data_IF_187672591783
#
_entry.id   IF_187672591783
#
_cell.length_a   1.000
_cell.length_b   1.000
_cell.length_c   1.000
_cell.angle_alpha   90.00
_cell.angle_beta   90.00
_cell.angle_gamma   90.00
#
_symmetry.space_group_name_H-M   'P 1'
#
loop_
_entity.id
_entity.type
_entity.pdbx_description
1 polymer ?
#
# COMPACT_ATOMS: atom_id res chain seq x y z
N UNK A 1 2.65 -17.94 -13.29
CA UNK A 1 2.31 -16.33 -12.14
C UNK A 1 0.90 -16.21 -11.63
N UNK A 2 0.79 -16.44 -10.34
CA UNK A 2 -0.94 -15.71 -10.60
C UNK A 2 -1.88 -14.82 -11.03
N UNK A 3 -2.55 -15.45 -11.80
CA UNK A 3 -3.62 -14.89 -12.03
C UNK A 3 -5.24 -14.40 -11.43
N UNK A 4 -5.03 -14.65 -10.46
CA UNK A 4 -6.29 -15.04 -9.21
C UNK A 4 -6.43 -13.37 -9.01
N UNK A 5 -7.56 -12.53 -9.36
CA UNK A 5 -8.29 -10.87 -8.91
C UNK A 5 -7.57 -11.18 -7.34
N UNK A 6 -7.34 -9.63 -7.20
CA UNK A 6 -7.29 -9.00 -5.21
C UNK A 6 -7.54 -7.68 -5.88
N UNK A 7 -7.75 -7.63 -4.24
CA UNK A 7 -8.20 -5.77 -4.20
C UNK A 7 -7.24 -4.72 -3.84
N UNK A 8 -7.25 -3.62 -4.65
CA UNK A 8 -6.32 -2.78 -3.95
C UNK A 8 -7.45 -1.55 -4.18
N UNK A 9 -6.29 -0.53 -3.49
CA UNK A 9 -7.21 0.50 -3.10
C UNK A 9 -7.71 1.81 -4.20
N UNK A 10 -9.06 2.00 -4.07
CA UNK A 10 -9.53 3.10 -5.35
C UNK A 10 -9.22 4.26 -5.01
N UNK A 11 -8.73 4.36 -3.60
CA UNK A 11 -8.78 6.23 -3.26
C UNK A 11 -7.61 6.39 -2.02
N UNK A 12 -7.12 7.30 -2.09
CA UNK A 12 -6.11 7.59 -0.55
C UNK A 12 -7.29 7.76 0.22
N UNK A 13 -6.68 7.22 1.44
CA UNK A 13 -6.99 7.68 2.61
C UNK A 13 -6.58 8.40 3.52
N UNK A 14 -6.69 9.34 4.83
CA UNK A 14 -6.07 9.37 5.78
C UNK A 14 -7.37 9.59 7.13
N UNK A 15 -6.59 9.05 8.46
CA UNK A 15 -7.10 8.82 9.28
C UNK A 15 -5.93 9.96 10.44
N UNK A 16 -6.57 10.65 11.01
CA UNK A 16 -6.01 11.07 12.28
C UNK A 16 -6.49 10.78 13.98
N UNK A 17 -5.87 10.70 14.69
CA UNK A 17 -5.78 10.01 16.09
C UNK A 17 -5.05 11.04 16.67
N UNK A 18 -4.88 11.58 18.43
CA UNK A 18 -4.27 11.85 19.18
C UNK A 18 -4.90 10.90 20.36
N UNK A 19 -3.35 10.21 20.81
CA UNK A 19 -2.80 9.35 21.94
C UNK A 19 -1.69 10.03 22.55
N UNK A 20 -2.05 10.30 23.81
CA UNK A 20 -1.66 11.04 24.71
C UNK A 20 -0.77 11.96 24.83
N UNK A 21 -1.76 13.32 23.75
CA UNK A 21 -1.43 14.36 23.30
C UNK A 21 -0.08 14.46 21.77
N UNK A 22 0.06 13.06 21.75
CA UNK A 22 1.20 12.43 20.66
C UNK A 22 -0.01 12.66 19.91
N UNK A 23 -0.11 13.46 18.75
CA UNK A 23 -0.56 13.17 17.45
C UNK A 23 -0.42 12.20 16.01
N UNK A 24 -1.04 11.47 15.94
CA UNK A 24 -0.70 10.42 14.37
C UNK A 24 -1.54 10.62 13.70
N UNK A 25 -1.15 10.57 12.58
CA UNK A 25 -1.38 11.12 10.68
C UNK A 25 -1.33 9.74 10.40
N UNK A 26 -2.26 9.13 9.82
CA UNK A 26 -1.94 7.60 8.92
C UNK A 26 -2.11 8.10 7.24
N UNK A 27 -1.57 8.05 6.60
CA UNK A 27 -2.04 8.27 5.26
C UNK A 27 -1.86 6.72 4.25
N UNK A 28 -2.74 6.37 3.98
CA UNK A 28 -2.74 5.14 2.74
C UNK A 28 -3.16 5.53 1.17
N UNK A 29 -2.31 4.95 1.08
CA UNK A 29 -2.31 5.19 -0.74
C UNK A 29 -1.89 3.88 -2.20
N UNK A 30 -2.84 4.10 -2.88
CA UNK A 30 -2.71 3.19 -4.44
C UNK A 30 -1.19 3.34 -4.53
N UNK A 31 -0.32 2.26 -4.46
CA UNK A 31 1.16 2.39 -5.02
C UNK A 31 1.11 1.24 -5.28
N UNK A 32 1.24 1.01 -6.90
CA UNK A 32 1.72 -0.51 -7.61
C UNK A 32 3.00 -1.22 -7.70
N UNK A 33 3.69 -0.69 -7.48
CA UNK A 33 5.44 -0.94 -7.30
C UNK A 33 6.26 -0.30 -6.13
N UNK A 34 7.14 -0.52 -6.46
CA UNK A 34 8.44 -0.38 -4.94
C UNK A 34 8.20 1.41 -5.27
N UNK A 35 8.59 1.69 -6.36
CA UNK A 35 9.26 3.30 -6.99
C UNK A 35 8.33 3.85 -6.24
N UNK A 36 6.41 3.55 -7.03
CA UNK A 36 5.70 4.63 -6.07
C UNK A 36 5.59 4.59 -4.67
N UNK A 37 5.29 3.59 -4.52
CA UNK A 37 5.68 3.28 -2.81
C UNK A 37 6.63 4.27 -2.02
N UNK A 38 7.87 4.08 -2.58
CA UNK A 38 9.23 4.94 -2.07
C UNK A 38 8.70 6.85 -2.39
N UNK A 39 8.13 6.62 -3.76
CA UNK A 39 7.69 8.41 -4.44
C UNK A 39 6.86 8.69 -3.38
N UNK A 40 5.63 8.07 -3.13
CA UNK A 40 4.36 8.47 -1.76
C UNK A 40 5.33 8.52 -0.16
N UNK A 41 5.85 7.62 0.28
CA UNK A 41 6.83 8.29 1.66
C UNK A 41 7.17 9.17 0.94
N UNK A 42 8.51 9.56 0.63
CA UNK A 42 8.99 10.74 0.30
C UNK A 42 8.19 12.39 0.00
N UNK A 43 6.51 12.33 -0.53
CA UNK A 43 5.78 13.21 -0.37
C UNK A 43 5.44 13.39 1.15
N UNK A 44 5.26 12.45 1.45
CA UNK A 44 4.58 12.86 2.78
C UNK A 44 5.59 13.18 3.92
N UNK A 45 6.81 12.59 4.32
CA UNK A 45 8.08 13.04 4.59
C UNK A 45 8.35 14.82 3.97
N UNK A 46 8.13 14.89 3.40
CA UNK A 46 8.21 16.37 2.22
C UNK A 46 7.19 17.42 2.95
N UNK A 47 6.17 17.08 3.03
CA UNK A 47 5.01 17.30 3.69
C UNK A 47 4.52 17.68 5.10
N UNK A 48 5.52 16.48 6.01
CA UNK A 48 5.54 16.82 7.53
C UNK A 48 7.10 16.99 7.43
N UNK A 49 7.67 17.70 7.05
CA UNK A 49 9.15 17.53 7.52
C UNK A 49 9.50 18.19 8.59
N UNK A 50 8.59 18.85 9.32
CA UNK A 50 8.89 18.75 10.84
C UNK A 50 8.48 18.13 11.79
N UNK A 51 7.99 16.88 11.63
CA UNK A 51 7.50 15.77 12.77
C UNK A 51 8.67 14.88 12.43
N UNK A 52 9.25 14.03 13.68
CA UNK A 52 9.95 13.76 14.13
C UNK A 52 10.20 12.08 13.07
N UNK A 53 9.11 11.53 13.26
CA UNK A 53 8.80 10.24 12.48
C UNK A 53 8.02 10.46 11.40
N UNK A 54 8.18 9.47 10.39
CA UNK A 54 7.58 9.50 9.37
C UNK A 54 7.36 8.11 8.94
N UNK A 55 7.04 6.78 9.58
CA UNK A 55 7.30 5.77 9.85
C UNK A 55 5.84 4.89 8.86
N UNK A 56 6.45 3.85 7.97
CA UNK A 56 5.87 3.33 7.21
C UNK A 56 6.35 1.70 6.61
N UNK A 57 5.19 1.42 5.92
CA UNK A 57 4.83 0.06 5.65
C UNK A 57 4.31 -0.14 4.15
N UNK A 58 4.53 -1.35 3.62
CA UNK A 58 4.16 -0.97 2.04
C UNK A 58 3.83 -2.43 1.70
N UNK A 59 3.06 -2.75 0.64
CA UNK A 59 2.80 -3.88 -0.15
C UNK A 59 2.34 -3.70 -1.39
N UNK A 60 3.84 -3.57 -1.83
CA UNK A 60 4.19 -2.66 -3.43
C UNK A 60 3.61 -3.76 -4.50
N UNK A 61 2.80 -4.69 -4.55
CA UNK A 61 2.64 -5.76 -5.16
C UNK A 61 1.49 -6.84 -5.10
N UNK A 62 0.86 -7.70 -5.22
CA UNK A 62 -0.31 -8.74 -4.87
C UNK A 62 -0.10 -9.20 -3.50
N UNK A 63 -0.91 -9.15 -2.83
CA UNK A 63 -1.01 -9.25 -1.32
C UNK A 63 -0.50 -10.14 -0.76
N UNK A 64 -0.30 -11.26 -1.41
CA UNK A 64 0.06 -12.76 -1.29
C UNK A 64 2.11 -12.57 -1.47
N UNK A 65 2.36 -11.58 -2.64
CA UNK A 65 4.07 -11.54 -2.52
C UNK A 65 4.69 -10.45 -1.54
N UNK A 66 5.35 -11.21 -0.55
CA UNK A 66 6.27 -10.87 0.45
C UNK A 66 7.14 -10.29 -0.29
N UNK A 67 7.91 -10.65 -1.63
CA UNK A 67 9.16 -10.09 -2.03
C UNK A 67 9.22 -8.99 -1.94
N UNK A 68 8.10 -7.58 -2.02
CA UNK A 68 7.69 -6.72 -2.20
C UNK A 68 6.76 -6.17 -1.15
N UNK A 69 7.53 -6.59 -0.05
CA UNK A 69 7.12 -5.91 1.04
C UNK A 69 8.46 -4.85 1.90
N UNK A 70 7.88 -3.67 2.33
CA UNK A 70 8.68 -3.12 3.50
C UNK A 70 8.29 -2.59 3.98
N UNK A 71 9.08 -1.69 5.02
CA UNK A 71 8.80 -1.01 5.98
C UNK A 71 10.16 -0.10 6.62
N UNK A 72 9.69 0.93 7.75
CA UNK A 72 10.46 1.14 8.48
C UNK A 72 10.05 2.07 9.39
N UNK A 73 10.89 1.79 10.67
CA UNK A 73 10.47 2.61 11.36
C UNK A 73 10.93 4.17 11.76
N UNK A 74 11.41 4.61 11.26
CA UNK A 74 12.07 6.23 10.73
C UNK A 74 12.47 6.87 12.16
N UNK A 75 13.32 5.93 12.99
CA UNK A 75 14.26 6.69 14.43
C UNK A 75 12.81 6.59 15.46
N UNK A 76 12.32 5.79 15.38
CA UNK A 76 11.42 5.06 16.41
C UNK A 76 11.91 3.34 16.99
N UNK A 77 11.70 3.77 18.36
CA UNK A 77 12.64 2.53 18.91
C UNK A 77 12.17 0.99 17.82
N UNK A 78 13.22 0.17 17.26
CA UNK A 78 13.28 -0.66 16.79
C UNK A 78 12.25 -1.31 16.53
N UNK A 79 11.17 -2.04 15.14
CA UNK A 79 9.88 -2.73 15.55
C UNK A 79 8.62 -2.34 16.47
N UNK A 80 8.84 -0.94 16.48
CA UNK A 80 7.66 -0.40 17.07
C UNK A 80 6.90 0.06 16.29
N UNK A 81 6.54 0.32 15.04
CA UNK A 81 6.17 1.53 14.09
C UNK A 81 6.34 0.28 12.89
N UNK A 82 7.07 0.52 12.32
CA UNK A 82 7.22 -0.18 10.64
C UNK A 82 6.55 -1.40 10.76
N UNK A 83 7.09 -2.17 11.60
CA UNK A 83 6.60 -3.43 11.58
C UNK A 83 5.12 -3.65 11.85
N UNK A 84 4.45 -2.84 13.08
CA UNK A 84 3.57 -2.88 13.00
C UNK A 84 2.41 -2.28 12.07
N UNK A 85 2.98 -1.33 11.32
CA UNK A 85 2.44 -0.94 9.75
C UNK A 85 1.76 -2.08 9.09
N UNK A 86 3.50 -2.44 8.72
CA UNK A 86 3.06 -3.60 7.81
C UNK A 86 2.35 -4.84 7.99
N UNK A 87 2.28 -5.31 9.63
CA UNK A 87 1.20 -6.49 9.59
C UNK A 87 0.08 -6.17 9.47
N UNK A 88 -0.57 -5.32 9.67
CA UNK A 88 -1.84 -4.53 9.11
C UNK A 88 -2.28 -4.32 7.81
N UNK A 89 -1.21 -3.51 6.81
CA UNK A 89 -1.22 -4.07 5.45
C UNK A 89 -1.08 -5.45 4.89
N UNK A 90 -0.66 -6.36 5.70
CA UNK A 90 -0.19 -7.42 4.93
C UNK A 90 -1.37 -8.74 5.43
N UNK A 91 -1.50 -8.35 6.15
CA UNK A 91 -3.40 -8.77 6.97
C UNK A 91 -4.57 -8.05 5.93
N UNK A 92 -4.36 -7.17 5.64
CA UNK A 92 -5.73 -6.92 4.79
C UNK A 92 -6.07 -7.58 3.84
N UNK A 93 -5.31 -8.79 3.10
CA UNK A 93 -5.25 -9.26 1.74
C UNK A 93 -5.54 -7.90 0.87
N UNK A 94 -5.18 -6.47 0.83
CA UNK A 94 -5.39 -5.86 -0.09
C UNK A 94 -3.44 -5.33 -0.62
N UNK A 95 -3.55 -5.70 -2.00
CA UNK A 95 -2.22 -5.34 -2.56
C UNK A 95 -2.12 -4.10 -3.01
N UNK A 96 -0.93 -3.49 -3.38
CA UNK A 96 -0.55 -1.97 -4.22
C UNK A 96 -0.98 -0.84 -3.33
N UNK A 97 -0.48 -1.20 -2.27
CA UNK A 97 -1.19 -0.26 -1.00
C UNK A 97 0.20 -0.16 0.02
N UNK A 98 -0.19 1.16 0.32
CA UNK A 98 1.21 1.84 0.76
C UNK A 98 0.67 2.93 2.37
N UNK A 99 1.03 2.73 3.29
CA UNK A 99 0.85 3.43 4.48
C UNK A 99 2.43 4.27 5.10
N UNK A 100 1.81 5.61 5.07
CA UNK A 100 2.64 6.03 6.09
C UNK A 100 2.06 7.30 7.26
N UNK A 101 2.83 6.75 8.59
CA UNK A 101 2.54 7.18 9.69
C UNK A 101 2.98 8.14 10.32
N UNK A 102 2.80 9.89 9.86
CA UNK A 102 3.65 10.47 10.81
C UNK A 102 2.62 11.07 12.25
N UNK A 103 3.83 11.45 12.55
CA UNK A 103 4.00 11.43 14.65
C UNK A 103 4.43 12.68 15.04
N UNK A 104 3.55 13.81 15.70
CA UNK A 104 3.84 14.84 15.95
C UNK A 104 3.73 14.32 17.89
N UNK A 105 5.31 14.50 18.54
CA UNK A 105 5.45 14.36 20.07
C UNK A 105 4.87 15.27 20.90
N UNK A 106 3.77 14.54 21.84
CA UNK A 106 3.09 15.46 22.61
C UNK A 106 3.57 15.69 24.12
N UNK A 107 4.57 15.63 24.28
CA UNK A 107 5.48 15.37 25.53
C UNK A 107 5.17 14.65 26.74
N UNK A 108 4.39 13.07 25.94
CA UNK A 108 3.84 12.13 27.43
C UNK A 108 4.75 10.83 26.28
N UNK A 109 5.29 10.30 27.11
CA UNK A 109 6.26 8.77 26.46
C UNK A 109 4.94 8.06 26.37
N UNK A 110 4.94 6.94 25.13
CA UNK A 110 4.03 5.92 25.00
C UNK A 110 4.04 4.75 25.29
N UNK A 111 5.63 4.49 25.68
CA UNK A 111 6.54 3.37 25.74
C UNK A 111 5.82 2.06 24.52
N UNK A 112 6.50 1.05 24.40
CA UNK A 112 6.94 0.32 23.58
C UNK A 112 5.55 -0.33 22.75
N UNK A 113 5.21 -1.37 23.87
CA UNK A 113 3.32 -1.51 23.67
C UNK A 113 2.43 -0.68 23.26
N UNK A 114 2.69 0.73 23.46
CA UNK A 114 1.84 1.65 23.13
C UNK A 114 2.15 2.35 21.74
N UNK A 115 3.80 2.55 21.34
CA UNK A 115 4.01 2.85 20.17
C UNK A 115 3.24 1.63 18.60
N UNK A 116 3.23 0.41 19.50
CA UNK A 116 3.34 -0.64 18.04
C UNK A 116 1.48 -0.43 18.53
N UNK A 117 0.82 -0.15 19.75
CA UNK A 117 -0.69 0.16 19.43
C UNK A 117 -0.84 1.21 18.59
N UNK A 118 -0.32 2.26 18.86
CA UNK A 118 -1.08 3.48 18.31
C UNK A 118 -0.53 3.21 16.16
N UNK A 119 0.60 2.27 15.77
CA UNK A 119 0.92 2.63 14.56
C UNK A 119 0.11 1.72 13.76
N UNK A 120 -0.04 0.41 14.43
CA UNK A 120 -0.60 -0.77 14.20
C UNK A 120 -2.38 -0.31 14.03
N UNK A 121 -2.94 0.21 15.41
CA UNK A 121 -4.41 0.87 15.48
C UNK A 121 -4.90 1.51 14.64
N UNK A 122 -3.79 2.77 14.00
CA UNK A 122 -3.79 3.92 13.03
C UNK A 122 -4.20 3.15 11.83
N UNK A 123 -3.16 2.75 11.43
CA UNK A 123 -3.01 1.65 10.24
C UNK A 123 -5.05 0.72 9.74
N UNK A 124 -5.17 0.21 11.23
CA UNK A 124 -6.21 -0.31 11.09
C UNK A 124 -7.37 0.54 10.81
N UNK A 125 -7.54 1.27 11.64
CA UNK A 125 -8.55 2.57 11.22
C UNK A 125 -8.72 2.91 10.29
N UNK A 126 -7.72 3.29 9.20
CA UNK A 126 -7.65 3.60 8.19
C UNK A 126 -8.17 2.75 7.23
N UNK A 127 -7.79 1.48 7.37
CA UNK A 127 -8.25 0.30 6.16
C UNK A 127 -9.62 0.36 6.47
N UNK A 128 -10.36 0.61 8.06
CA UNK A 128 -12.04 0.58 7.84
C UNK A 128 -12.57 1.49 6.33
N UNK A 129 -12.16 2.78 6.56
CA UNK A 129 -12.27 3.91 5.57
C UNK A 129 -11.89 3.38 4.46
N UNK A 130 -10.98 2.53 4.02
CA UNK A 130 -10.63 2.11 2.58
C UNK A 130 -11.68 1.38 1.77
N UNK A 131 -12.05 2.34 0.55
CA UNK A 131 -12.64 1.66 -0.78
C UNK A 131 -11.65 1.09 -1.38
N UNK A 132 -12.27 -0.35 -1.64
CA UNK A 132 -11.11 -1.00 -2.80
C UNK A 132 -12.15 -1.24 -3.94
N UNK A 133 -10.94 -1.96 -5.02
CA UNK A 133 -11.69 -2.36 -6.08
C UNK A 133 -10.83 -3.41 -6.86
N UNK A 134 -11.47 -4.25 -7.52
CA UNK A 134 -10.74 -5.68 -7.76
C UNK A 134 -10.00 -5.55 -9.02
N UNK A 135 -8.72 -6.02 -8.50
CA UNK A 135 -7.91 -5.37 -10.16
C UNK A 135 -7.51 -7.17 -11.11
N UNK A 136 -8.53 -7.17 -12.17
CA UNK A 136 -8.33 -7.94 -12.99
C UNK A 136 -6.84 -8.23 -13.59
N UNK A 137 -6.51 -9.18 -13.63
CA UNK A 137 -4.94 -9.50 -14.62
C UNK A 137 -5.28 -9.51 -16.33
N UNK A 138 -5.68 -8.19 -16.67
CA UNK A 138 -5.64 -8.26 -18.30
C UNK A 138 -4.68 -9.93 -18.97
N UNK A 139 -5.46 -10.99 -19.16
CA UNK A 139 -4.26 -11.78 -20.16
C UNK A 139 -4.65 -11.06 -21.88
N UNK A 140 -3.66 -10.21 -21.84
CA UNK A 140 -3.66 -10.35 -23.42
C UNK A 140 -4.00 -11.65 -24.34
N UNK A 141 -4.29 -11.88 -24.76
CA UNK A 141 -4.54 -13.33 -25.24
C UNK A 141 -4.32 -12.71 -26.21
N UNK A 142 -2.80 -12.90 -27.06
CA UNK A 142 -2.37 -13.21 -28.54
C UNK A 142 -3.53 -14.23 -29.40
N UNK A 143 -4.75 -13.86 -29.38
CA UNK A 143 -5.39 -14.64 -30.23
C UNK A 143 -4.56 -14.41 -31.48
N UNK A 144 -4.28 -15.80 -32.40
CA UNK A 144 -3.79 -16.73 -33.24
C UNK A 144 -4.74 -15.47 -34.36
N UNK A 145 -3.90 -14.35 -35.14
CA UNK A 145 -4.70 -13.81 -35.81
C UNK A 145 -4.50 -15.05 -37.64
N UNK A 146 -5.26 -15.85 -37.61
CA UNK A 146 -6.09 -16.71 -38.91
C UNK A 146 -6.05 -15.83 -39.76
N UNK A 147 -4.79 -15.49 -40.69
CA UNK A 147 -5.18 -15.19 -41.97
C UNK A 147 -6.16 -16.25 -42.83
N UNK A 148 -7.19 -15.62 -43.24
CA UNK A 148 -7.65 -16.66 -44.63
C UNK A 148 -7.87 -15.85 -45.49
N UNK A 149 -6.53 -17.15 -45.70
CA UNK A 149 -6.58 -16.65 -47.45
C UNK A 149 -7.51 -17.34 -48.15
N UNK A 150 -8.42 -16.36 -48.37
CA UNK A 150 -9.67 -16.55 -49.26
C UNK A 150 -9.33 -16.85 -50.75
N UNK A 151 -8.90 -18.20 -50.77
CA UNK A 151 -8.89 -18.95 -52.22
C UNK A 151 -9.73 -18.41 -53.36
N UNK A 152 -9.55 -17.52 -54.19
CA UNK A 152 -9.71 -17.18 -55.39
C UNK A 152 -9.37 -18.01 -56.46
N UNK A 153 -10.03 -19.46 -56.95
CA UNK A 153 -10.52 -19.85 -57.99
C UNK A 153 -11.04 -19.65 -58.98
N UNK A 154 -10.24 -19.07 -60.30
CA UNK A 154 -10.40 -18.50 -61.22
C UNK A 154 -11.04 -19.48 -62.29
N UNK A 155 -11.71 -20.32 -62.69
CA UNK A 155 -12.37 -20.98 -64.05
C UNK A 155 -12.90 -20.24 -64.58
N UNK A 156 -12.91 -19.19 -65.23
CA UNK A 156 -13.70 -18.98 -66.88
C UNK A 156 -12.89 -19.72 -68.18
N UNK A 157 -13.54 -20.39 -68.52
CA UNK A 157 -14.11 -20.64 -70.07
C UNK A 157 -12.41 -20.43 -70.94
#
# INVERSE_FOLDING_TARGET
>A
MNTQPYLIPAQAVVFEEEIKKSHFITYLAHTPSIETAKAFVEQIKTKHADARHNCWGFVAGRPDDSMRWGFSDDGEPSGTAGKPILAQLSGSGVGEISAVVTRYYGGIRLGTGGLVKAYGGGVQQALKLLQTIEKKNHHINHAPVRLWFYACRTIIV
#
